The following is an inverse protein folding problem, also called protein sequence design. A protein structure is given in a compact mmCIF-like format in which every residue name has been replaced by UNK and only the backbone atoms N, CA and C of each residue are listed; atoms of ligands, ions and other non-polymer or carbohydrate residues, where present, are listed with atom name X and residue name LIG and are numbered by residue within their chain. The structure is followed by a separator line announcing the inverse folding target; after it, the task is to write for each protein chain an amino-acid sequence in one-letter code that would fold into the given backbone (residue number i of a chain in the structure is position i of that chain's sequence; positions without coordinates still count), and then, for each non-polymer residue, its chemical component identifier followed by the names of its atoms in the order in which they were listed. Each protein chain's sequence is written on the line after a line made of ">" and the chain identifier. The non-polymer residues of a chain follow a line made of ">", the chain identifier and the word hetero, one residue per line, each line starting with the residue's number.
data_IF_571901840739
#
_entry.id   IF_571901840739
#
_cell.length_a   1.000
_cell.length_b   1.000
_cell.length_c   1.000
_cell.angle_alpha   90.00
_cell.angle_beta   90.00
_cell.angle_gamma   90.00
#
_symmetry.space_group_name_H-M   'P 1'
#
loop_
_entity.id
_entity.type
_entity.pdbx_description
1 polymer ?
#
# COMPACT_ATOMS: atom_id res chain seq x y z
N UNK A 1 16.84 13.12 45.80
CA UNK A 1 16.41 13.11 44.39
C UNK A 1 17.44 12.21 43.73
N UNK A 2 17.13 11.98 42.44
CA UNK A 2 17.61 10.90 41.40
C UNK A 2 17.62 11.35 40.16
N UNK A 3 18.92 11.95 40.23
CA UNK A 3 19.48 12.32 38.48
C UNK A 3 19.26 11.66 37.32
N UNK A 4 18.58 10.89 37.03
CA UNK A 4 18.47 9.96 35.56
C UNK A 4 19.04 11.21 34.30
N UNK A 5 20.12 10.68 34.22
CA UNK A 5 20.75 10.89 32.81
C UNK A 5 20.56 9.82 31.77
N UNK A 6 20.20 10.80 30.81
CA UNK A 6 19.48 10.56 29.09
C UNK A 6 20.41 10.20 28.71
N UNK A 7 21.13 9.13 27.70
CA UNK A 7 22.20 8.80 27.11
C UNK A 7 21.10 8.56 25.66
N UNK A 8 21.73 9.63 25.10
CA UNK A 8 21.39 9.98 23.62
C UNK A 8 22.27 9.10 22.63
N UNK A 9 21.50 7.86 22.20
CA UNK A 9 22.31 6.80 20.95
C UNK A 9 22.09 7.27 19.80
N UNK A 10 23.20 8.11 18.92
CA UNK A 10 23.11 8.63 17.83
C UNK A 10 23.10 7.17 17.06
N UNK A 11 22.72 6.88 16.31
CA UNK A 11 22.20 5.56 15.22
C UNK A 11 22.99 5.81 13.49
N UNK A 12 23.78 6.55 13.30
CA UNK A 12 24.31 7.00 11.82
C UNK A 12 24.01 5.28 11.19
N UNK A 13 23.02 6.03 10.33
CA UNK A 13 22.64 4.82 9.07
C UNK A 13 23.62 4.44 7.72
N UNK A 14 24.28 3.47 7.67
CA UNK A 14 25.18 3.37 6.57
C UNK A 14 24.67 3.08 5.29
N UNK A 15 23.82 3.91 4.43
CA UNK A 15 23.67 4.13 2.77
C UNK A 15 24.23 2.67 2.21
N UNK A 16 23.98 1.41 2.53
CA UNK A 16 24.60 0.54 1.14
C UNK A 16 23.78 1.20 -0.27
N UNK A 17 24.46 1.33 -0.94
CA UNK A 17 24.19 1.57 -2.84
C UNK A 17 24.15 0.60 -3.08
N UNK A 18 23.24 -0.31 -3.85
CA UNK A 18 23.32 -1.99 -4.67
C UNK A 18 24.35 -1.10 -5.88
N UNK A 19 25.05 -2.00 -6.29
CA UNK A 19 26.06 -2.45 -7.66
C UNK A 19 24.88 -2.62 -8.40
N UNK A 20 25.04 -1.99 -9.67
CA UNK A 20 23.93 -2.13 -11.02
C UNK A 20 24.68 -3.44 -11.70
N UNK A 21 23.94 -4.66 -11.79
CA UNK A 21 24.41 -5.95 -12.31
C UNK A 21 24.14 -5.36 -13.64
N UNK A 22 25.39 -6.11 -14.91
CA UNK A 22 25.04 -5.43 -16.10
C UNK A 22 24.15 -6.11 -16.74
N UNK A 23 23.21 -6.37 -17.55
CA UNK A 23 22.20 -7.33 -18.31
C UNK A 23 23.42 -7.93 -19.59
N UNK A 24 23.25 -9.26 -18.97
CA UNK A 24 23.89 -9.49 -20.50
C UNK A 24 23.01 -9.14 -21.73
N UNK A 25 23.76 -9.00 -23.00
CA UNK A 25 23.43 -8.46 -23.90
C UNK A 25 21.87 -9.45 -24.57
N UNK A 26 21.05 -9.60 -25.30
CA UNK A 26 20.43 -10.28 -26.22
C UNK A 26 21.25 -10.78 -27.11
N UNK A 27 20.89 -12.05 -27.88
CA UNK A 27 21.51 -12.43 -28.86
C UNK A 27 20.36 -11.74 -29.73
N UNK A 28 20.72 -11.02 -31.26
CA UNK A 28 20.38 -10.17 -32.45
C UNK A 28 19.52 -11.79 -33.22
N UNK A 29 18.51 -11.41 -32.71
CA UNK A 29 17.31 -12.29 -34.37
C UNK A 29 17.73 -11.95 -35.54
N UNK A 30 17.59 -12.81 -36.35
CA UNK A 30 17.77 -12.74 -37.81
C UNK A 30 16.92 -12.06 -38.50
N UNK A 31 17.34 -10.84 -39.33
CA UNK A 31 16.15 -10.21 -40.28
C UNK A 31 15.22 -11.08 -40.72
N UNK A 32 14.32 -10.43 -40.61
CA UNK A 32 13.08 -11.51 -41.54
C UNK A 32 12.68 -10.56 -42.30
N UNK A 33 12.91 -11.20 -43.90
CA UNK A 33 12.83 -10.67 -45.35
C UNK A 33 11.75 -9.94 -45.25
N UNK A 34 11.92 -9.01 -45.69
CA UNK A 34 10.93 -7.79 -46.02
C UNK A 34 9.21 -8.11 -46.80
N UNK A 35 8.27 -8.16 -46.26
CA UNK A 35 6.78 -8.30 -46.71
C UNK A 35 6.59 -6.84 -48.24
N UNK A 36 6.16 -7.11 -48.81
CA UNK A 36 5.98 -6.61 -50.12
C UNK A 36 4.72 -5.40 -49.18
N UNK A 37 4.75 -4.18 -49.26
CA UNK A 37 3.97 -3.37 -49.06
C UNK A 37 2.66 -3.42 -49.37
N UNK A 38 1.54 -3.60 -49.24
CA UNK A 38 0.04 -3.89 -49.00
C UNK A 38 -0.07 -1.78 -49.25
N UNK A 39 -1.26 -1.25 -50.34
CA UNK A 39 -1.32 -0.09 -49.79
C UNK A 39 -2.41 0.06 -48.51
N UNK A 40 -1.61 0.75 -47.69
CA UNK A 40 -2.95 1.13 -46.69
C UNK A 40 -4.34 1.57 -46.56
N UNK A 41 -5.24 0.60 -46.84
CA UNK A 41 -6.67 1.66 -46.89
C UNK A 41 -6.77 1.95 -45.48
N UNK A 42 -6.55 3.57 -45.40
CA UNK A 42 -6.67 4.04 -44.08
C UNK A 42 -7.63 3.96 -43.33
N UNK A 43 -7.73 2.78 -42.66
CA UNK A 43 -7.98 2.87 -41.07
C UNK A 43 -7.11 3.41 -40.35
N UNK A 44 -8.66 4.90 -40.06
CA UNK A 44 -8.51 5.80 -38.96
C UNK A 44 -8.30 4.47 -37.94
N UNK A 45 -7.34 4.58 -37.51
CA UNK A 45 -6.93 3.63 -36.00
C UNK A 45 -7.55 4.32 -35.04
N UNK A 46 -8.77 3.71 -34.47
CA UNK A 46 -8.74 4.54 -33.14
C UNK A 46 -8.24 3.71 -32.13
N UNK A 47 -6.88 4.88 -32.02
CA UNK A 47 -5.94 4.67 -31.07
C UNK A 47 -6.40 4.16 -29.65
N UNK A 48 -6.46 3.14 -29.31
CA UNK A 48 -6.27 2.74 -27.83
C UNK A 48 -5.63 3.92 -27.24
N UNK A 49 -6.14 4.89 -26.54
CA UNK A 49 -5.84 6.05 -25.92
C UNK A 49 -5.98 5.44 -24.31
N UNK A 50 -5.01 5.10 -23.79
CA UNK A 50 -4.91 4.34 -22.71
C UNK A 50 -5.79 5.56 -21.46
N UNK A 51 -6.42 5.69 -21.54
CA UNK A 51 -6.85 6.90 -20.59
C UNK A 51 -5.96 6.23 -19.27
N UNK A 52 -5.44 7.84 -18.77
CA UNK A 52 -4.83 7.95 -17.67
C UNK A 52 -5.82 8.33 -16.31
N UNK A 53 -6.83 8.33 -16.50
CA UNK A 53 -7.62 8.29 -15.50
C UNK A 53 -7.53 7.42 -14.06
N UNK A 54 -6.92 7.63 -13.00
CA UNK A 54 -6.87 7.48 -11.73
C UNK A 54 -8.13 6.34 -11.81
N UNK A 55 -7.84 4.84 -10.93
CA UNK A 55 -8.69 3.67 -10.85
C UNK A 55 -8.13 3.37 -9.11
N UNK A 56 -9.35 2.72 -8.47
CA UNK A 56 -9.39 2.35 -7.26
C UNK A 56 -9.15 0.63 -7.67
N UNK A 57 -8.20 0.39 -7.03
CA UNK A 57 -7.54 -0.87 -6.51
C UNK A 57 -7.97 -1.77 -5.40
N UNK A 58 -7.90 -2.86 -5.30
CA UNK A 58 -8.15 -3.19 -3.64
C UNK A 58 -6.55 -3.33 -2.42
N UNK A 59 -6.64 -3.11 -1.74
CA UNK A 59 -5.91 -2.44 -0.57
C UNK A 59 -6.16 -3.42 0.66
N UNK A 60 -4.89 -4.17 0.85
CA UNK A 60 -5.31 -5.43 1.60
C UNK A 60 -3.78 -5.76 2.45
N UNK A 61 -3.49 -5.61 3.74
CA UNK A 61 -2.74 -5.58 4.54
C UNK A 61 -3.10 -6.77 5.95
N UNK A 62 -2.11 -7.54 6.62
CA UNK A 62 -2.37 -7.76 7.53
C UNK A 62 -1.28 -7.89 8.26
N UNK A 63 -1.16 -8.10 9.54
CA UNK A 63 0.30 -7.70 10.74
C UNK A 63 -0.26 -7.65 12.23
N UNK A 64 -0.01 -6.77 12.96
CA UNK A 64 0.20 -7.08 14.03
C UNK A 64 0.22 -5.63 14.71
N UNK A 65 -0.43 -4.86 15.14
CA UNK A 65 -1.07 -3.46 15.98
C UNK A 65 -0.08 -3.51 16.57
N UNK A 66 0.53 -2.15 16.35
CA UNK A 66 1.36 -1.31 17.31
C UNK A 66 0.79 -0.49 18.62
N UNK A 67 -0.10 0.69 17.97
CA UNK A 67 -1.06 1.11 18.66
C UNK A 67 -2.31 1.68 17.46
N UNK A 68 -3.44 2.02 18.47
CA UNK A 68 -4.50 2.39 18.04
C UNK A 68 -4.87 3.40 18.58
N UNK A 69 -5.47 4.75 18.34
CA UNK A 69 -6.32 5.54 19.04
C UNK A 69 -7.94 5.76 17.79
N UNK A 70 -8.97 4.85 18.57
CA UNK A 70 -10.37 4.99 18.01
C UNK A 70 -11.59 5.76 18.63
N UNK A 71 -11.97 6.43 17.88
CA UNK A 71 -13.38 7.22 18.49
C UNK A 71 -14.60 6.34 17.74
N UNK A 72 -15.95 5.95 18.10
CA UNK A 72 -16.94 5.48 17.48
C UNK A 72 -17.00 6.77 16.57
N UNK A 73 -17.41 6.32 15.13
CA UNK A 73 -18.64 7.07 14.19
C UNK A 73 -19.52 7.38 14.29
N UNK A 74 -20.45 8.50 13.53
CA UNK A 74 -21.55 8.32 13.95
C UNK A 74 -22.45 7.12 13.50
N UNK A 75 -21.99 6.08 12.70
CA UNK A 75 -22.37 4.86 11.88
C UNK A 75 -22.20 3.62 13.26
N UNK A 76 -23.30 3.06 13.70
CA UNK A 76 -22.82 1.69 14.79
C UNK A 76 -21.51 0.90 13.51
N UNK A 77 -20.67 0.24 14.74
CA UNK A 77 -19.87 -0.46 14.33
C UNK A 77 -18.56 0.13 13.35
N UNK A 78 -18.65 1.45 12.88
CA UNK A 78 -17.51 2.14 12.55
C UNK A 78 -17.36 2.93 13.21
N UNK A 79 -15.77 3.67 13.12
CA UNK A 79 -15.06 4.31 13.71
C UNK A 79 -13.89 4.98 12.59
N UNK A 80 -14.02 6.40 13.60
CA UNK A 80 -12.56 7.38 13.27
C UNK A 80 -11.00 6.96 13.39
N UNK A 81 -10.19 7.45 13.42
CA UNK A 81 -8.89 7.84 14.09
C UNK A 81 -7.76 7.19 13.46
N UNK A 82 -6.43 6.77 14.14
CA UNK A 82 -5.28 5.89 13.24
C UNK A 82 -5.09 4.60 14.22
N UNK A 83 -4.67 3.98 13.05
CA UNK A 83 -4.11 2.68 13.80
C UNK A 83 -2.18 2.42 12.94
N UNK A 84 -1.60 2.29 14.18
CA UNK A 84 0.15 1.96 13.26
C UNK A 84 -0.13 0.60 13.49
N UNK A 85 0.03 -0.34 12.18
CA UNK A 85 0.35 -1.53 12.40
C UNK A 85 1.84 -1.96 11.89
N UNK A 86 2.57 -3.75 12.18
CA UNK A 86 3.85 -4.08 11.29
C UNK A 86 2.96 -4.96 10.28
N UNK A 87 2.87 -4.54 9.27
CA UNK A 87 2.58 -5.16 8.20
C UNK A 87 3.71 -6.24 7.83
N UNK A 88 3.18 -7.32 7.51
CA UNK A 88 3.78 -9.04 7.53
C UNK A 88 3.35 -9.46 6.29
N UNK A 89 2.03 -9.43 6.05
CA UNK A 89 1.63 -9.44 4.71
C UNK A 89 0.88 -8.60 3.77
N UNK A 90 0.78 -8.25 2.60
CA UNK A 90 0.56 -6.97 1.82
C UNK A 90 0.09 -7.61 0.57
N UNK A 91 -0.89 -7.47 -0.21
CA UNK A 91 -0.94 -7.49 -1.74
C UNK A 91 0.12 -6.45 -2.06
N UNK A 92 -0.21 -6.47 -3.51
CA UNK A 92 0.56 -5.41 -4.99
C UNK A 92 0.66 -4.66 -4.58
N UNK A 93 -0.61 -3.58 -3.92
CA UNK A 93 -0.36 -2.26 -3.67
C UNK A 93 -0.63 -1.70 -2.28
N UNK A 94 -0.19 -2.62 -1.10
CA UNK A 94 0.19 -2.37 0.45
C UNK A 94 1.47 -2.85 0.59
N UNK A 95 1.93 -1.50 1.38
CA UNK A 95 3.59 -2.42 1.86
C UNK A 95 3.58 -2.84 2.63
N UNK A 96 5.15 -3.64 3.04
CA UNK A 96 5.21 -4.29 4.53
C UNK A 96 6.08 -3.22 5.46
N UNK A 97 5.89 -3.71 6.73
CA UNK A 97 6.49 -2.74 7.73
C UNK A 97 5.56 -1.87 7.77
N UNK A 98 6.15 -0.74 8.81
CA UNK A 98 5.56 -0.52 9.98
C UNK A 98 4.91 1.15 8.78
N UNK A 99 3.59 0.36 9.41
CA UNK A 99 2.60 1.66 8.73
C UNK A 99 1.08 2.05 8.97
N UNK A 100 1.07 3.07 9.21
CA UNK A 100 0.17 3.75 10.21
C UNK A 100 -0.86 4.14 8.80
N UNK A 101 -2.35 3.96 9.59
CA UNK A 101 -3.53 4.32 8.60
C UNK A 101 -4.30 5.04 9.48
N UNK A 102 -5.15 6.14 8.81
CA UNK A 102 -5.97 6.72 9.05
C UNK A 102 -7.46 6.16 8.99
N UNK A 103 -8.40 6.04 9.71
CA UNK A 103 -9.64 5.70 9.39
C UNK A 103 -10.62 6.71 9.39
N UNK A 104 -11.40 6.96 8.79
CA UNK A 104 -13.18 7.54 8.42
C UNK A 104 -14.19 6.84 8.05
N UNK A 105 -14.58 7.21 8.56
CA UNK A 105 -15.86 6.18 8.83
C UNK A 105 -15.64 4.52 8.58
N UNK A 106 -14.33 3.94 9.07
CA UNK A 106 -14.60 2.86 8.42
C UNK A 106 -15.10 1.04 9.54
N UNK A 107 -15.14 0.71 9.00
CA UNK A 107 -16.13 -0.55 9.55
C UNK A 107 -15.41 -1.60 10.68
N UNK A 108 -15.13 -1.57 12.02
CA UNK A 108 -14.19 -1.90 12.81
C UNK A 108 -14.71 -3.30 13.03
N UNK A 109 -14.20 -4.25 13.16
CA UNK A 109 -14.90 -5.81 14.01
C UNK A 109 -13.67 -5.95 15.18
N UNK A 110 -14.22 -6.19 16.22
CA UNK A 110 -13.47 -6.75 17.18
C UNK A 110 -13.70 -8.09 17.77
N UNK A 111 -12.39 -8.86 17.59
CA UNK A 111 -12.47 -10.35 18.05
C UNK A 111 -12.83 -10.22 19.20
N UNK A 112 -13.46 -11.77 20.21
CA UNK A 112 -13.71 -11.80 21.35
C UNK A 112 -12.26 -11.23 22.02
N UNK A 113 -12.67 -10.82 23.07
CA UNK A 113 -11.69 -10.14 24.25
C UNK A 113 -10.39 -9.06 23.74
N UNK A 114 -11.11 -8.51 22.48
CA UNK A 114 -10.49 -7.38 22.22
C UNK A 114 -11.66 -6.30 22.44
N UNK A 115 -10.70 -5.12 23.48
CA UNK A 115 -11.52 -3.94 24.02
C UNK A 115 -11.56 -2.67 22.51
N UNK A 116 -12.76 -2.44 22.70
CA UNK A 116 -13.32 -1.73 21.47
C UNK A 116 -12.89 -0.35 21.24
N UNK A 117 -12.45 0.43 22.71
CA UNK A 117 -11.99 1.51 22.45
C UNK A 117 -10.38 1.52 22.71
N UNK A 118 -9.57 0.84 23.54
CA UNK A 118 -8.25 0.28 23.35
C UNK A 118 -7.82 -1.05 23.34
N UNK A 119 -7.49 -1.17 22.04
CA UNK A 119 -7.07 -2.89 21.80
C UNK A 119 -5.56 -2.82 22.03
N UNK A 120 -5.52 -3.95 22.59
CA UNK A 120 -4.13 -4.16 23.24
C UNK A 120 -3.19 -4.56 21.94
N UNK A 121 -1.68 -3.56 21.90
CA UNK A 121 -0.19 -3.94 20.94
C UNK A 121 -0.17 -5.46 21.21
N UNK A 122 0.49 -5.77 20.11
CA UNK A 122 0.36 -7.24 19.85
C UNK A 122 -0.95 -7.71 19.16
N UNK A 123 -2.10 -7.75 19.14
CA UNK A 123 -3.14 -8.00 18.59
C UNK A 123 -3.06 -8.04 17.24
N UNK A 124 -3.66 -9.55 16.15
CA UNK A 124 -3.54 -9.51 15.22
C UNK A 124 -5.21 -8.23 13.89
N UNK A 125 -4.12 -7.70 13.21
CA UNK A 125 -4.56 -6.83 12.38
C UNK A 125 -5.27 -7.27 10.98
N UNK A 126 -5.70 -6.98 10.60
CA UNK A 126 -6.64 -7.31 9.13
C UNK A 126 -6.94 -5.82 8.35
N UNK A 127 -6.14 -5.73 7.33
CA UNK A 127 -6.84 -4.27 6.90
C UNK A 127 -7.14 -4.01 5.29
N UNK A 128 -8.52 -3.90 5.30
CA UNK A 128 -8.76 -3.57 4.01
C UNK A 128 -9.75 -2.52 3.38
N UNK A 129 -9.27 -1.83 2.24
CA UNK A 129 -9.31 -0.90 1.63
C UNK A 129 -9.53 -1.15 -0.14
N UNK A 130 -9.30 0.55 -0.27
CA UNK A 130 -9.30 0.90 -1.58
C UNK A 130 -7.78 1.79 -1.83
N UNK A 131 -6.95 1.23 -2.72
CA UNK A 131 -6.21 2.25 -3.07
C UNK A 131 -6.36 2.65 -4.73
N UNK A 132 -6.05 4.52 -4.56
CA UNK A 132 -6.19 5.23 -5.69
C UNK A 132 -5.03 5.21 -6.55
N UNK A 133 -4.85 4.54 -7.86
CA UNK A 133 -3.68 4.04 -8.43
C UNK A 133 -3.63 4.22 -9.90
N UNK A 134 -2.36 5.13 -10.74
CA UNK A 134 -2.34 5.29 -12.32
C UNK A 134 -2.30 4.37 -12.98
N UNK A 135 -3.06 3.73 -13.81
CA UNK A 135 -2.63 2.97 -14.91
C UNK A 135 -1.22 2.72 -15.21
N UNK A 136 -0.65 1.80 -15.94
CA UNK A 136 0.50 1.21 -15.56
C UNK A 136 0.98 1.94 -17.13
N UNK A 137 2.00 2.93 -16.88
CA UNK A 137 2.70 3.66 -18.22
C UNK A 137 2.56 5.14 -18.01
N UNK A 138 1.65 5.39 -17.12
CA UNK A 138 0.96 6.94 -17.55
C UNK A 138 2.06 7.58 -16.11
N UNK A 139 2.09 9.22 -16.52
CA UNK A 139 2.87 10.08 -15.57
C UNK A 139 2.08 10.13 -14.39
N UNK A 140 2.95 10.11 -13.25
CA UNK A 140 3.19 9.86 -11.73
C UNK A 140 2.72 11.53 -11.30
N UNK A 141 3.54 12.59 -12.20
CA UNK A 141 3.47 13.97 -12.00
C UNK A 141 2.21 14.81 -11.41
N UNK A 142 2.41 15.09 -10.18
CA UNK A 142 0.96 15.73 -9.31
C UNK A 142 -0.23 14.29 -9.03
N UNK A 143 0.17 13.84 -9.00
CA UNK A 143 -0.63 12.30 -8.49
C UNK A 143 0.10 11.90 -7.17
N UNK A 144 -0.93 11.99 -6.11
CA UNK A 144 -0.47 11.58 -5.28
C UNK A 144 -1.91 9.83 -5.04
N UNK A 145 -1.03 8.78 -4.50
CA UNK A 145 -2.07 7.66 -3.96
C UNK A 145 -2.69 7.77 -2.65
N UNK A 146 -3.76 7.69 -3.12
CA UNK A 146 -4.60 7.45 -1.74
C UNK A 146 -5.44 6.08 -0.97
N UNK A 147 -5.02 5.95 -0.09
CA UNK A 147 -5.61 4.77 0.93
C UNK A 147 -6.78 5.27 1.57
N UNK A 148 -7.81 4.62 1.44
CA UNK A 148 -9.02 4.85 2.10
C UNK A 148 -9.47 3.46 2.79
N UNK A 149 -9.31 3.35 3.79
CA UNK A 149 -9.90 1.78 4.90
C UNK A 149 -10.87 1.99 4.80
N UNK A 150 -11.15 0.82 4.35
CA UNK A 150 -13.57 0.50 4.47
C UNK A 150 -13.41 -0.57 5.67
N UNK A 151 -12.72 -1.92 5.91
CA UNK A 151 -13.05 -2.52 7.02
C UNK A 151 -11.28 -2.78 7.75
N UNK A 152 -12.08 -2.93 9.02
CA UNK A 152 -10.64 -3.30 9.86
C UNK A 152 -11.53 -4.44 10.81
N UNK A 153 -10.40 -5.45 10.93
CA UNK A 153 -10.90 -6.91 11.63
C UNK A 153 -9.48 -6.59 12.64
N UNK A 154 -9.81 -6.18 13.98
CA UNK A 154 -8.38 -6.86 15.26
C UNK A 154 -8.78 -7.93 15.82
N UNK A 155 -8.27 -8.58 16.00
CA UNK A 155 -8.23 -9.96 17.28
C UNK A 155 -7.22 -10.14 17.94
N UNK A 156 -7.92 -10.70 19.28
CA UNK A 156 -6.21 -11.15 20.30
C UNK A 156 -5.38 -11.52 19.53
N UNK A 157 -4.10 -11.64 20.26
CA UNK A 157 -2.70 -12.55 20.03
C UNK A 157 -3.17 -13.57 20.28
N UNK A 158 -2.64 -14.58 19.37
CA UNK A 158 -2.56 -15.95 19.78
C UNK A 158 -1.49 -16.30 20.82
#
# INVERSE_FOLDING_TARGET
>A
MKRFALLLAVMAFAIVVPAEAKQPAHPSHPAHPAHPSQPSSGNLGMGNGHSCAARNEGYNASGTLMSATLTPATKKGHNDGTITVDVTRANHEAMTGTQTFTLTDARVRFGKGVSSTAPAAGSRVRVHGEVTVLPHGCSSTGFTATVTIRNLEIKQAK
#
